data_IF_107619026020
#
_entry.id   IF_107619026020
#
_cell.length_a   1.000
_cell.length_b   1.000
_cell.length_c   1.000
_cell.angle_alpha   90.00
_cell.angle_beta   90.00
_cell.angle_gamma   90.00
#
_symmetry.space_group_name_H-M   'P 1'
#
loop_
_entity.id
_entity.type
_entity.pdbx_description
1 polymer ?
#
# COMPACT_ATOMS: atom_id res chain seq x y z
N UNK A 1 0.46 -13.19 52.88
CA UNK A 1 0.80 -12.06 51.72
C UNK A 1 0.84 -13.29 50.33
N UNK A 2 0.34 -12.72 49.18
CA UNK A 2 0.04 -13.36 48.66
C UNK A 2 0.48 -14.40 47.50
N UNK A 3 -0.18 -15.72 47.44
CA UNK A 3 0.57 -16.82 46.83
C UNK A 3 0.63 -16.51 45.14
N UNK A 4 1.65 -16.61 44.60
CA UNK A 4 1.61 -16.34 42.93
C UNK A 4 0.91 -17.23 42.26
N UNK A 5 0.01 -16.33 41.76
CA UNK A 5 -1.00 -17.21 41.38
C UNK A 5 -0.63 -18.10 39.42
N UNK A 6 0.53 -19.15 39.26
CA UNK A 6 0.78 -19.54 38.22
C UNK A 6 0.14 -20.54 37.16
N UNK A 7 -0.16 -19.73 36.55
CA UNK A 7 -1.04 -20.23 35.49
C UNK A 7 0.04 -20.46 34.33
N UNK A 8 0.41 -21.65 33.84
CA UNK A 8 0.97 -22.21 33.13
C UNK A 8 0.42 -21.94 31.73
N UNK A 9 1.25 -21.80 30.48
CA UNK A 9 0.33 -21.17 29.10
C UNK A 9 1.38 -21.13 27.88
N UNK A 10 1.18 -22.51 27.25
CA UNK A 10 1.78 -22.69 26.73
C UNK A 10 1.68 -23.31 24.94
N UNK A 11 2.22 -22.72 23.61
CA UNK A 11 1.51 -23.31 22.72
C UNK A 11 2.38 -24.41 21.92
N UNK A 12 1.97 -25.31 21.57
CA UNK A 12 2.61 -26.72 21.14
C UNK A 12 2.11 -26.86 19.63
N UNK A 13 2.70 -26.63 18.72
CA UNK A 13 3.09 -26.93 17.30
C UNK A 13 3.45 -29.06 17.25
N UNK A 14 2.50 -29.22 16.69
CA UNK A 14 2.52 -30.64 16.00
C UNK A 14 3.07 -31.36 15.00
N UNK A 15 3.45 -31.92 14.33
CA UNK A 15 3.81 -32.93 12.97
C UNK A 15 2.68 -33.18 12.06
N UNK A 16 1.18 -32.97 12.86
CA UNK A 16 0.47 -32.98 11.62
C UNK A 16 -0.71 -31.93 11.37
N UNK A 17 0.32 -30.71 11.88
CA UNK A 17 0.35 -29.30 11.31
C UNK A 17 -1.13 -29.03 12.30
N UNK A 18 -1.02 -29.19 13.32
CA UNK A 18 -2.31 -28.75 14.47
C UNK A 18 -1.12 -27.84 15.59
N UNK A 19 -1.70 -26.84 16.16
CA UNK A 19 -1.10 -26.07 17.55
C UNK A 19 -2.42 -25.85 18.44
N UNK A 20 -1.95 -26.68 19.22
CA UNK A 20 -2.50 -26.82 20.98
C UNK A 20 -2.00 -25.57 21.71
N UNK A 21 -2.93 -24.92 22.43
CA UNK A 21 -2.82 -24.04 23.34
C UNK A 21 -3.06 -25.07 24.78
N UNK A 22 -1.79 -25.16 25.52
CA UNK A 22 -1.77 -26.09 27.05
C UNK A 22 -1.46 -25.05 27.85
N UNK A 23 -2.89 -24.69 28.39
CA UNK A 23 -2.94 -24.11 30.07
C UNK A 23 -3.07 -24.88 31.36
N UNK A 24 -2.03 -24.97 32.13
CA UNK A 24 -1.52 -25.64 33.71
C UNK A 24 -2.64 -24.78 34.57
N UNK A 25 -3.49 -25.44 35.32
CA UNK A 25 -3.84 -24.09 36.50
C UNK A 25 -3.85 -25.29 37.71
N UNK A 26 -3.36 -24.73 38.90
CA UNK A 26 -3.51 -25.40 40.08
C UNK A 26 -4.92 -25.55 40.74
N UNK A 27 -5.51 -26.49 40.91
CA UNK A 27 -6.86 -26.93 41.36
C UNK A 27 -6.78 -27.07 43.13
N UNK A 28 -7.94 -26.23 43.71
CA UNK A 28 -8.04 -26.08 45.46
C UNK A 28 -7.67 -26.92 46.19
N UNK A 29 -7.74 -28.23 45.66
CA UNK A 29 -7.68 -29.89 46.74
C UNK A 29 -5.96 -29.49 46.45
N UNK A 30 -5.16 -29.02 45.27
CA UNK A 30 -4.01 -29.57 45.23
C UNK A 30 -3.33 -30.40 43.81
N UNK A 31 -4.67 -31.13 43.48
CA UNK A 31 -4.62 -31.28 41.75
C UNK A 31 -4.19 -30.31 41.13
N UNK A 32 -3.28 -31.06 39.76
CA UNK A 32 -3.44 -29.97 39.06
C UNK A 32 -3.80 -30.09 37.52
N UNK A 33 -4.29 -28.98 36.89
CA UNK A 33 -5.22 -29.10 35.93
C UNK A 33 -4.95 -28.64 34.39
N UNK A 34 -4.72 -29.58 33.60
CA UNK A 34 -4.24 -29.19 32.36
C UNK A 34 -5.32 -28.79 30.89
N UNK A 35 -5.51 -28.26 30.05
CA UNK A 35 -6.37 -27.60 29.62
C UNK A 35 -5.31 -27.51 28.13
N UNK A 36 -6.12 -28.60 27.14
CA UNK A 36 -5.76 -28.36 25.94
C UNK A 36 -6.73 -27.96 24.74
N UNK A 37 -6.08 -27.26 24.21
CA UNK A 37 -7.16 -26.56 23.17
C UNK A 37 -6.93 -26.14 21.84
N UNK A 38 -7.24 -27.25 20.61
CA UNK A 38 -7.17 -26.35 19.30
C UNK A 38 -7.14 -25.04 18.87
N UNK A 39 -6.07 -24.71 18.46
CA UNK A 39 -6.33 -23.14 18.31
C UNK A 39 -5.46 -23.60 16.34
N UNK A 40 -5.59 -24.15 15.78
CA UNK A 40 -4.85 -24.38 14.61
C UNK A 40 -5.46 -23.84 13.95
N UNK A 41 -6.96 -23.58 13.62
CA UNK A 41 -8.02 -22.48 12.74
C UNK A 41 -7.87 -21.24 13.02
N UNK A 42 -7.55 -20.81 14.07
CA UNK A 42 -7.30 -19.40 14.51
C UNK A 42 -6.06 -18.92 13.96
N UNK A 43 -4.96 -19.65 14.67
CA UNK A 43 -3.55 -19.49 14.26
C UNK A 43 -3.48 -19.89 12.80
N UNK A 44 -3.82 -20.35 11.85
CA UNK A 44 -3.74 -21.18 10.27
C UNK A 44 -4.54 -19.40 9.50
N UNK A 45 -5.34 -19.44 10.14
CA UNK A 45 -6.61 -18.09 9.45
C UNK A 45 -5.70 -17.00 9.63
N UNK A 46 -5.22 -16.48 10.80
CA UNK A 46 -4.22 -15.43 10.41
C UNK A 46 -2.95 -15.50 10.05
N UNK A 47 -2.06 -16.24 9.93
CA UNK A 47 -0.99 -16.77 9.53
C UNK A 47 -1.37 -16.89 7.82
N UNK A 48 -2.14 -17.28 7.56
CA UNK A 48 -2.81 -17.19 5.71
C UNK A 48 -2.84 -15.80 5.25
N UNK A 49 -3.86 -14.91 6.27
CA UNK A 49 -4.05 -14.02 5.72
C UNK A 49 -3.38 -12.65 5.96
N UNK A 50 -1.90 -12.96 6.92
CA UNK A 50 -1.19 -12.28 7.11
C UNK A 50 -0.05 -12.11 5.88
N UNK A 51 0.08 -13.70 5.66
CA UNK A 51 0.90 -14.57 4.04
C UNK A 51 0.40 -13.74 2.80
N UNK A 52 -1.29 -13.29 2.89
CA UNK A 52 -1.73 -12.80 1.59
C UNK A 52 -1.69 -11.48 1.80
N UNK A 53 -1.60 -10.55 2.57
CA UNK A 53 -1.18 -9.27 2.72
C UNK A 53 0.55 -8.85 2.36
N UNK A 54 1.24 -9.57 2.95
CA UNK A 54 2.99 -9.62 2.40
C UNK A 54 2.74 -10.09 1.12
N UNK A 55 2.23 -11.14 0.58
CA UNK A 55 2.23 -11.36 -0.99
C UNK A 55 1.26 -10.20 -2.27
N UNK A 56 1.00 -9.34 -1.31
CA UNK A 56 0.20 -8.35 -1.97
C UNK A 56 0.75 -7.16 -2.22
N UNK A 57 1.91 -6.66 -0.99
CA UNK A 57 2.95 -6.16 -1.10
C UNK A 57 4.35 -6.40 -1.27
N UNK A 58 4.35 -7.28 -1.79
CA UNK A 58 5.47 -8.02 -2.85
C UNK A 58 5.42 -7.63 -4.26
N UNK A 59 4.15 -8.47 -4.77
CA UNK A 59 3.66 -7.93 -6.03
C UNK A 59 3.81 -6.39 -5.90
N UNK A 60 3.03 -5.50 -5.43
CA UNK A 60 2.95 -4.31 -5.32
C UNK A 60 4.32 -3.69 -5.76
N UNK A 61 5.40 -3.59 -4.97
CA UNK A 61 6.91 -3.53 -4.81
C UNK A 61 7.35 -3.73 -6.03
N UNK A 62 7.28 -5.02 -6.99
CA UNK A 62 7.85 -5.17 -8.01
C UNK A 62 7.00 -4.48 -9.54
N UNK A 63 5.96 -3.61 -9.09
CA UNK A 63 5.61 -3.31 -10.35
C UNK A 63 6.66 -1.83 -10.20
N UNK A 64 6.74 -1.14 -11.67
CA UNK A 64 7.75 -0.25 -11.42
C UNK A 64 6.68 1.10 -11.45
N UNK A 65 5.45 1.22 -11.75
CA UNK A 65 5.02 2.58 -12.07
C UNK A 65 4.63 2.51 -10.11
N UNK A 66 4.79 3.84 -9.77
CA UNK A 66 4.77 4.64 -8.38
C UNK A 66 3.32 4.41 -8.19
N UNK A 67 2.68 3.72 -6.98
CA UNK A 67 1.54 3.49 -6.17
C UNK A 67 0.89 3.91 -5.27
N UNK A 68 -0.29 4.01 -4.78
CA UNK A 68 -0.45 4.39 -3.61
C UNK A 68 -2.19 4.46 -3.37
N UNK A 69 -2.43 3.61 -2.28
CA UNK A 69 -3.54 3.62 -1.76
C UNK A 69 -3.99 3.81 -1.06
N UNK A 70 -5.25 4.81 -0.69
CA UNK A 70 -5.53 5.41 0.52
C UNK A 70 -7.37 4.78 0.87
N UNK A 71 -7.57 4.85 2.24
CA UNK A 71 -9.06 4.71 2.54
C UNK A 71 -10.02 5.29 2.28
N UNK A 72 -11.62 5.49 2.23
CA UNK A 72 -12.72 5.90 2.54
C UNK A 72 -12.26 7.34 3.15
N UNK A 73 -11.60 7.43 4.34
CA UNK A 73 -11.33 8.54 5.42
C UNK A 73 -10.25 9.16 5.14
N UNK A 74 -9.35 8.70 3.96
CA UNK A 74 -8.03 9.74 3.54
C UNK A 74 -6.76 8.96 3.67
N UNK A 75 -6.65 7.98 4.70
CA UNK A 75 -5.48 7.29 5.29
C UNK A 75 -4.55 6.90 4.38
N UNK A 76 -3.42 7.05 4.47
CA UNK A 76 -2.45 6.01 3.52
C UNK A 76 -2.95 4.43 4.39
N UNK A 77 -2.91 3.19 3.08
CA UNK A 77 -3.32 2.28 3.18
C UNK A 77 -2.07 1.16 2.90
N UNK A 78 -1.63 1.39 1.56
CA UNK A 78 -0.78 0.96 1.07
C UNK A 78 0.23 1.43 -0.03
N UNK A 79 1.61 1.34 -0.05
CA UNK A 79 2.24 2.10 -1.09
C UNK A 79 3.56 1.47 -1.50
N UNK A 80 3.78 1.49 -3.05
CA UNK A 80 4.84 0.48 -3.07
C UNK A 80 6.20 1.39 -3.46
N UNK A 81 7.29 0.31 -3.14
CA UNK A 81 8.95 0.77 -3.37
C UNK A 81 8.98 2.00 -4.64
N UNK A 82 8.47 2.18 -5.78
CA UNK A 82 8.37 3.02 -6.87
C UNK A 82 7.82 4.31 -6.38
N UNK A 83 6.71 4.22 -5.75
CA UNK A 83 5.85 5.72 -5.00
C UNK A 83 6.92 6.00 -4.10
N UNK A 84 7.40 5.54 -2.88
CA UNK A 84 8.13 5.39 -1.97
C UNK A 84 9.68 6.34 -2.35
N UNK A 85 10.05 5.60 -3.37
CA UNK A 85 11.26 6.52 -4.37
C UNK A 85 10.93 7.82 -5.06
N UNK A 86 9.85 7.28 -5.55
CA UNK A 86 9.30 9.07 -6.44
C UNK A 86 9.15 10.15 -5.29
N UNK A 87 8.21 10.09 -4.55
CA UNK A 87 8.34 10.81 -3.68
C UNK A 87 8.96 11.05 -2.02
N UNK A 88 9.67 10.20 -2.12
CA UNK A 88 10.38 10.51 -0.59
C UNK A 88 9.65 10.03 0.59
N UNK A 89 9.95 9.38 1.70
CA UNK A 89 9.79 8.90 2.66
C UNK A 89 9.95 10.23 3.60
N UNK A 90 10.14 11.52 3.44
CA UNK A 90 10.94 12.58 4.22
C UNK A 90 9.46 13.73 4.02
N UNK A 91 8.16 13.70 3.56
CA UNK A 91 7.05 14.22 3.55
C UNK A 91 6.12 14.16 4.80
N UNK A 92 6.49 12.93 5.55
CA UNK A 92 5.97 12.53 6.36
C UNK A 92 5.99 13.23 7.91
N UNK A 93 6.24 14.77 7.82
CA UNK A 93 6.23 15.15 8.96
C UNK A 93 5.57 14.80 10.60
N UNK A 94 4.71 14.22 10.55
CA UNK A 94 3.52 13.47 11.15
C UNK A 94 4.26 12.50 11.46
N UNK A 95 4.12 11.93 13.24
CA UNK A 95 4.03 10.42 14.12
C UNK A 95 2.71 9.97 13.52
N UNK A 96 2.05 9.70 12.89
CA UNK A 96 0.82 9.29 12.26
C UNK A 96 0.72 8.51 10.88
N UNK A 97 -0.07 7.78 10.62
CA UNK A 97 -0.28 7.62 9.35
C UNK A 97 -0.64 8.63 8.32
N UNK A 98 0.66 8.48 7.01
CA UNK A 98 -0.24 9.90 6.16
C UNK A 98 -1.22 9.79 5.53
N UNK A 99 -2.10 10.85 5.51
CA UNK A 99 -3.26 11.44 4.61
C UNK A 99 -2.83 11.70 3.85
N UNK A 100 -3.93 11.41 2.39
CA UNK A 100 -4.33 12.04 1.41
C UNK A 100 -4.11 13.93 1.18
N UNK A 101 -4.25 14.19 2.31
CA UNK A 101 -3.92 15.55 2.62
C UNK A 101 -2.45 16.10 2.60
N UNK A 102 -2.06 15.24 3.65
CA UNK A 102 -0.13 15.37 3.32
C UNK A 102 0.25 15.11 2.20
N UNK A 103 0.11 14.15 1.33
CA UNK A 103 0.86 13.46 0.37
C UNK A 103 0.27 14.54 -0.77
N UNK A 104 -0.77 15.31 -0.87
CA UNK A 104 -1.37 16.21 -1.72
C UNK A 104 -0.32 17.23 -1.55
N UNK A 105 -0.03 17.63 -0.11
CA UNK A 105 0.79 18.99 -0.46
C UNK A 105 2.22 18.81 -0.46
N UNK A 106 2.82 17.55 -0.32
CA UNK A 106 4.04 16.98 -1.29
C UNK A 106 4.23 16.82 -2.87
N UNK A 107 2.79 16.21 -3.50
CA UNK A 107 2.96 16.53 -4.57
C UNK A 107 2.75 17.98 -5.36
N UNK A 108 2.03 18.70 -4.81
CA UNK A 108 1.94 19.81 -4.51
C UNK A 108 3.39 20.80 -4.86
N UNK A 109 4.17 20.59 -4.00
CA UNK A 109 5.60 21.16 -3.55
C UNK A 109 6.52 20.69 -4.69
N UNK A 110 6.45 19.15 -5.31
CA UNK A 110 7.22 18.87 -5.70
C UNK A 110 6.54 18.99 -7.48
N UNK A 111 5.65 19.55 -7.78
CA UNK A 111 5.48 19.63 -9.28
C UNK A 111 4.97 20.70 -9.28
N UNK A 112 5.00 20.86 -10.88
CA UNK A 112 4.82 22.08 -11.80
C UNK A 112 3.18 22.89 -11.24
N UNK A 113 3.40 24.44 -10.90
CA UNK A 113 1.87 24.63 -10.54
C UNK A 113 0.76 23.80 -11.61
N UNK A 114 -0.04 23.04 -11.23
CA UNK A 114 -1.20 22.55 -11.78
C UNK A 114 -2.77 22.95 -11.43
N UNK A 115 -3.40 23.42 -12.16
CA UNK A 115 -5.14 23.42 -11.77
C UNK A 115 -5.85 22.35 -11.07
N UNK A 116 -5.45 21.13 -11.49
CA UNK A 116 -5.75 19.73 -11.85
C UNK A 116 -5.47 19.75 -9.80
N UNK A 117 -4.40 19.98 -9.16
CA UNK A 117 -4.37 20.00 -7.68
C UNK A 117 -5.55 20.81 -7.07
N UNK A 118 -5.66 21.86 -7.52
CA UNK A 118 -6.77 22.60 -6.55
C UNK A 118 -8.42 21.75 -6.83
N UNK A 119 -8.73 20.72 -7.69
CA UNK A 119 -9.87 20.51 -7.74
C UNK A 119 -10.00 19.27 -6.66
N UNK A 120 -8.23 18.65 -6.24
CA UNK A 120 -8.54 17.57 -5.38
C UNK A 120 -8.10 18.67 -4.25
N UNK A 121 -9.28 18.33 -3.34
CA UNK A 121 -9.62 18.65 -2.06
C UNK A 121 -9.43 17.37 -0.81
N UNK A 122 -10.31 16.38 -1.34
CA UNK A 122 -10.58 15.39 -0.67
C UNK A 122 -10.42 14.13 -1.35
N UNK A 123 -10.22 13.39 -0.83
CA UNK A 123 -9.90 11.32 -1.37
C UNK A 123 -11.36 11.04 -2.10
N UNK A 124 -12.51 11.88 -1.84
CA UNK A 124 -13.78 11.40 -2.59
C UNK A 124 -14.12 11.81 -3.71
N UNK A 125 -13.06 13.06 -4.59
CA UNK A 125 -13.16 13.76 -5.41
C UNK A 125 -11.95 13.00 -6.66
N UNK A 126 -11.50 11.72 -5.75
CA UNK A 126 -10.71 10.88 -7.05
C UNK A 126 -11.89 10.18 -7.43
N UNK A 127 -12.65 10.16 -8.27
CA UNK A 127 -13.10 9.07 -9.28
C UNK A 127 -12.43 8.88 -10.51
N UNK A 128 -12.34 8.23 -11.36
CA UNK A 128 -12.09 7.37 -12.53
C UNK A 128 -11.34 8.11 -13.32
N UNK A 129 -10.21 9.05 -13.07
CA UNK A 129 -10.07 10.61 -13.58
C UNK A 129 -8.19 10.40 -14.46
N UNK A 130 -7.76 10.76 -15.27
CA UNK A 130 -6.33 11.01 -15.56
C UNK A 130 -6.18 12.33 -15.31
N UNK A 131 -5.19 12.71 -15.09
CA UNK A 131 -4.64 13.77 -15.04
C UNK A 131 -2.93 14.09 -15.68
N UNK A 132 -2.18 14.96 -16.50
CA UNK A 132 -0.97 15.07 -16.79
C UNK A 132 -0.61 15.97 -15.39
N UNK A 133 0.83 15.64 -15.28
CA UNK A 133 1.70 16.25 -14.33
C UNK A 133 2.88 16.48 -14.79
N UNK A 134 3.52 17.55 -14.46
CA UNK A 134 5.06 17.82 -14.42
C UNK A 134 5.99 18.18 -13.42
N UNK A 135 6.90 17.25 -13.24
CA UNK A 135 7.77 17.51 -12.10
C UNK A 135 8.83 18.37 -12.12
N UNK A 136 9.13 19.05 -10.90
CA UNK A 136 10.18 20.20 -10.72
C UNK A 136 11.48 20.21 -12.00
N UNK A 137 11.58 19.03 -12.17
CA UNK A 137 12.91 18.34 -12.74
C UNK A 137 12.73 18.41 -14.26
N UNK A 138 11.19 18.44 -14.88
CA UNK A 138 10.64 18.81 -15.99
C UNK A 138 10.46 17.45 -16.68
N UNK A 139 10.12 16.55 -16.11
CA UNK A 139 9.65 15.23 -16.30
C UNK A 139 8.30 15.06 -16.19
N UNK A 140 7.51 14.17 -17.12
CA UNK A 140 6.13 14.33 -17.17
C UNK A 140 5.49 13.13 -16.94
N UNK A 141 4.59 13.21 -15.92
CA UNK A 141 3.82 11.99 -15.37
C UNK A 141 2.53 11.87 -15.36
N UNK A 142 2.03 10.82 -16.26
CA UNK A 142 0.19 10.72 -16.16
C UNK A 142 -0.15 9.91 -14.75
N UNK A 143 -1.14 10.65 -14.10
CA UNK A 143 -1.63 9.70 -12.69
C UNK A 143 -2.87 9.79 -13.48
N UNK A 144 -3.05 8.34 -12.88
CA UNK A 144 -4.54 7.31 -12.76
C UNK A 144 -5.11 7.36 -11.50
N UNK A 145 -6.11 7.40 -11.27
CA UNK A 145 -6.96 8.01 -10.26
C UNK A 145 -7.62 6.55 -10.68
N UNK A 146 -8.47 5.64 -9.39
CA UNK A 146 -9.15 4.77 -9.69
C UNK A 146 -9.53 4.27 -8.35
N UNK A 147 -11.32 3.94 -8.43
CA UNK A 147 -11.54 2.92 -7.48
C UNK A 147 -11.72 1.91 -7.07
N UNK A 148 -11.06 1.22 -6.16
CA UNK A 148 -11.72 -0.05 -5.82
C UNK A 148 -12.64 -0.68 -5.30
N UNK A 149 -12.84 -1.54 -5.47
CA UNK A 149 -14.22 -2.32 -4.98
C UNK A 149 -14.71 -2.06 -3.84
N UNK A 150 -13.76 -2.54 -3.30
CA UNK A 150 -13.53 -1.98 -1.58
C UNK A 150 -13.94 -0.36 -1.07
N UNK A 151 -14.16 0.12 -1.84
CA UNK A 151 -14.27 1.68 -1.59
C UNK A 151 -12.93 2.54 -1.43
N UNK A 152 -11.80 1.84 -1.84
CA UNK A 152 -10.20 2.35 -1.42
C UNK A 152 -10.24 3.43 -2.59
N UNK A 153 -9.36 4.42 -2.53
CA UNK A 153 -8.84 4.96 -3.58
C UNK A 153 -7.41 4.72 -4.43
N UNK A 154 -6.91 4.30 -5.05
CA UNK A 154 -5.47 4.39 -6.05
C UNK A 154 -5.14 5.24 -6.68
N UNK A 155 -4.32 5.60 -6.33
CA UNK A 155 -3.69 6.72 -7.60
C UNK A 155 -2.35 6.07 -7.73
N UNK A 156 -2.02 6.31 -9.19
CA UNK A 156 -0.62 5.40 -9.70
C UNK A 156 -0.29 6.63 -10.62
N UNK A 157 1.04 6.87 -10.80
CA UNK A 157 2.20 8.03 -11.37
C UNK A 157 3.13 7.33 -12.42
N UNK A 158 2.22 6.97 -13.66
CA UNK A 158 2.95 6.54 -14.70
C UNK A 158 4.43 7.76 -15.50
N UNK A 159 5.32 7.09 -15.43
CA UNK A 159 6.21 8.37 -16.17
C UNK A 159 5.72 7.90 -17.60
N UNK A 160 5.72 9.49 -18.34
CA UNK A 160 5.67 9.70 -19.73
C UNK A 160 6.69 9.25 -20.34
N UNK A 161 7.09 9.02 -21.30
CA UNK A 161 8.79 8.73 -22.00
C UNK A 161 8.56 10.48 -22.99
N UNK A 162 9.29 10.99 -22.68
CA UNK A 162 9.31 12.47 -23.10
C UNK A 162 9.96 12.04 -24.71
N UNK A 163 8.81 11.82 -25.96
CA UNK A 163 9.48 11.53 -27.10
C UNK A 163 10.30 12.44 -27.91
N UNK A 164 11.53 13.13 -27.07
CA UNK A 164 12.81 13.52 -27.76
C UNK A 164 13.39 12.73 -29.08
N UNK A 165 12.66 12.41 -30.25
CA UNK A 165 12.66 11.97 -31.52
C UNK A 165 11.96 11.85 -32.11
N UNK A 166 11.14 12.35 -32.81
CA UNK A 166 10.27 12.44 -34.11
C UNK A 166 10.80 13.55 -35.01
N UNK A 167 11.88 13.54 -35.42
CA UNK A 167 12.77 14.58 -35.88
C UNK A 167 13.32 13.99 -36.78
N UNK A 168 13.25 13.40 -38.05
CA UNK A 168 13.98 13.74 -39.27
C UNK A 168 12.97 13.36 -40.09
N UNK A 169 13.22 14.33 -41.61
CA UNK A 169 12.55 15.10 -42.44
C UNK A 169 12.70 13.50 -43.46
N UNK A 170 11.44 13.30 -44.28
CA UNK A 170 11.16 13.07 -45.51
C UNK A 170 10.51 13.82 -46.26
N UNK A 171 10.71 15.34 -46.32
CA UNK A 171 10.32 16.23 -47.46
C UNK A 171 11.19 15.52 -48.93
N UNK A 172 10.28 15.15 -49.69
CA UNK A 172 10.51 15.62 -51.27
C UNK A 172 9.40 15.61 -51.76
N UNK A 173 9.24 16.25 -52.71
CA UNK A 173 8.08 16.59 -53.44
C UNK A 173 8.19 17.25 -54.61
N UNK A 174 7.41 16.11 -55.61
CA UNK A 174 7.61 16.97 -57.09
C UNK A 174 8.51 15.83 -57.97
N UNK A 175 7.93 15.14 -58.96
CA UNK A 175 8.38 15.45 -60.07
C UNK A 175 7.29 14.24 -61.33
N UNK A 176 6.56 14.65 -61.70
CA UNK A 176 6.15 14.15 -63.49
C UNK A 176 5.91 13.06 -64.02
N UNK A 177 5.22 12.18 -64.22
CA UNK A 177 4.47 12.41 -65.19
C UNK A 177 5.20 11.16 -66.07
N UNK A 178 4.76 10.10 -66.74
CA UNK A 178 5.14 9.38 -67.37
C UNK A 178 4.40 7.72 -68.02
#
# INVERSE_FOLDING_TARGET
MAAENDSYCESWDLPNGQTFRVTGRPHPDGALAFLFEDISEELSMTRRFRSQIEMGQQILDSMTEAAVAFSATGEMVMSNRAYRLLWGSEGHLGLGVPTFADELAVWRANTAPNPFWHRLSTVSGLSDQIADIQMHNGHPYTLHFSTLSTGHRLVRFAERETNAGAGWSGTENLARNG
#
